data_IF_431560275852
#
_entry.id   IF_431560275852
#
_cell.length_a   1.000
_cell.length_b   1.000
_cell.length_c   1.000
_cell.angle_alpha   90.00
_cell.angle_beta   90.00
_cell.angle_gamma   90.00
#
_symmetry.space_group_name_H-M   'P 1'
#
loop_
_entity.id
_entity.type
_entity.pdbx_description
1 polymer ?
#
# COMPACT_ATOMS: atom_id res chain seq x y z
N UNK A 1 38.56 -30.14 5.83
CA UNK A 1 37.38 -28.91 5.67
C UNK A 1 36.44 -28.53 7.64
N UNK A 2 36.76 -27.80 7.70
CA UNK A 2 36.44 -27.29 9.11
C UNK A 2 34.96 -26.97 8.82
N UNK A 3 33.94 -27.85 9.77
CA UNK A 3 32.41 -27.49 9.42
C UNK A 3 32.45 -26.17 10.07
N UNK A 4 31.95 -25.01 8.98
CA UNK A 4 31.46 -23.64 9.37
C UNK A 4 30.07 -23.50 10.21
N UNK A 5 30.46 -23.70 11.94
CA UNK A 5 29.62 -23.73 12.67
C UNK A 5 28.78 -22.53 12.83
N UNK A 6 27.43 -22.42 12.16
CA UNK A 6 26.85 -21.34 12.81
C UNK A 6 26.56 -21.19 14.33
N UNK A 7 27.25 -19.92 14.91
CA UNK A 7 26.70 -19.55 15.86
C UNK A 7 25.90 -18.67 16.58
N UNK A 8 24.85 -19.57 17.01
CA UNK A 8 23.38 -19.16 17.83
C UNK A 8 23.63 -17.49 17.83
N UNK A 9 22.45 -17.04 17.11
CA UNK A 9 22.80 -15.47 17.55
C UNK A 9 23.30 -14.46 19.09
N UNK A 10 22.87 -15.07 19.77
CA UNK A 10 23.28 -14.58 21.16
C UNK A 10 24.55 -15.17 21.64
N UNK A 11 25.48 -15.94 20.84
CA UNK A 11 26.75 -16.27 21.56
C UNK A 11 27.68 -15.57 19.83
N UNK A 12 27.48 -14.58 19.17
CA UNK A 12 28.06 -13.84 18.60
C UNK A 12 28.40 -12.48 19.34
N UNK A 13 29.83 -12.09 18.86
CA UNK A 13 31.01 -11.00 19.57
C UNK A 13 29.25 -10.24 19.36
N UNK A 14 29.44 -8.88 20.43
CA UNK A 14 28.56 -7.99 20.82
C UNK A 14 29.10 -6.59 19.93
N UNK A 15 29.71 -7.07 19.16
CA UNK A 15 29.99 -5.60 18.04
C UNK A 15 29.44 -6.46 16.77
N UNK A 16 29.15 -7.52 16.41
CA UNK A 16 28.63 -8.31 14.89
C UNK A 16 26.92 -7.89 15.33
N UNK A 17 26.49 -8.62 17.06
CA UNK A 17 25.07 -8.69 17.27
C UNK A 17 24.86 -6.89 16.94
N UNK A 18 25.62 -6.14 17.75
CA UNK A 18 25.35 -4.56 17.08
C UNK A 18 24.95 -4.33 15.74
N UNK A 19 25.47 -4.58 15.24
CA UNK A 19 25.89 -4.37 13.36
C UNK A 19 24.57 -5.31 12.94
N UNK A 20 24.06 -6.16 13.37
CA UNK A 20 23.17 -6.91 12.80
C UNK A 20 22.16 -6.16 12.95
N UNK A 21 22.16 -5.77 13.94
CA UNK A 21 20.56 -4.83 14.47
C UNK A 21 20.83 -3.34 13.80
N UNK A 22 21.78 -2.82 13.39
CA UNK A 22 22.26 -1.58 13.28
C UNK A 22 21.31 -1.59 11.45
N UNK A 23 22.13 -3.13 10.70
CA UNK A 23 21.76 -3.35 9.28
C UNK A 23 20.31 -3.27 9.14
N UNK A 24 19.75 -4.11 10.05
CA UNK A 24 18.31 -4.63 9.98
C UNK A 24 17.22 -3.40 10.66
N UNK A 25 17.39 -2.00 10.67
CA UNK A 25 16.99 -0.76 10.50
C UNK A 25 16.40 -0.61 9.19
N UNK A 26 15.23 -0.31 9.28
CA UNK A 26 14.81 0.11 8.08
C UNK A 26 14.96 2.08 7.80
N UNK A 27 16.04 2.32 6.51
CA UNK A 27 15.80 3.87 6.60
C UNK A 27 15.38 5.09 5.72
N UNK A 28 14.55 5.58 5.72
CA UNK A 28 13.47 6.48 5.20
C UNK A 28 13.80 7.30 4.72
N UNK A 29 15.05 7.75 4.62
CA UNK A 29 15.87 8.27 3.86
C UNK A 29 16.87 7.88 2.88
N UNK A 30 16.66 6.62 2.57
CA UNK A 30 17.32 5.73 1.46
C UNK A 30 16.21 5.98 -0.28
N UNK A 31 15.23 6.83 -0.38
CA UNK A 31 13.91 6.90 -0.88
C UNK A 31 13.58 5.45 -1.11
N UNK A 32 13.30 4.71 -0.18
CA UNK A 32 12.61 3.25 0.07
C UNK A 32 11.15 3.84 0.82
N UNK A 33 9.87 3.39 0.31
CA UNK A 33 8.56 3.42 1.07
C UNK A 33 8.13 2.26 1.62
N UNK A 34 6.64 2.34 1.97
CA UNK A 34 6.55 1.07 2.72
C UNK A 34 5.55 0.72 1.75
N UNK A 35 5.29 -0.60 1.50
CA UNK A 35 4.27 -1.32 0.80
C UNK A 35 3.38 -1.85 2.29
N UNK A 36 1.78 -1.46 2.44
CA UNK A 36 1.20 -2.36 3.85
C UNK A 36 -0.14 -2.57 3.21
N UNK A 37 -0.21 -3.91 3.78
CA UNK A 37 -1.29 -4.69 3.37
C UNK A 37 -2.63 -4.03 4.62
N UNK A 38 -3.89 -3.83 4.15
CA UNK A 38 -4.70 -3.08 4.58
C UNK A 38 -6.17 -4.14 4.00
N UNK A 39 -7.08 -4.01 5.07
CA UNK A 39 -8.47 -4.89 4.84
C UNK A 39 -9.42 -3.56 4.81
N UNK A 40 -10.62 -3.93 3.72
CA UNK A 40 -11.57 -3.01 4.05
C UNK A 40 -12.51 -4.24 4.73
N UNK A 41 -13.15 -2.97 5.97
CA UNK A 41 -13.90 -3.77 7.02
C UNK A 41 -15.28 -3.56 6.42
N UNK A 42 -16.28 -4.22 7.34
CA UNK A 42 -17.40 -4.15 7.06
C UNK A 42 -18.18 -2.71 6.87
N UNK A 43 -17.91 -1.69 7.62
CA UNK A 43 -17.99 -0.59 7.90
C UNK A 43 -17.35 0.20 6.82
N UNK A 44 -16.76 -0.36 6.26
CA UNK A 44 -16.27 0.75 4.70
C UNK A 44 -14.85 1.18 5.17
N UNK A 45 -14.17 1.21 6.24
CA UNK A 45 -13.49 1.72 6.99
C UNK A 45 -12.17 1.03 6.15
N UNK A 46 -10.93 1.31 6.12
CA UNK A 46 -9.81 0.83 5.86
C UNK A 46 -8.86 0.43 7.11
N UNK A 47 -8.55 -0.45 7.67
CA UNK A 47 -8.08 -1.31 8.53
C UNK A 47 -6.73 -2.44 8.56
N UNK A 48 -5.76 -1.87 9.29
CA UNK A 48 -4.83 -3.03 9.24
C UNK A 48 -5.29 -4.47 8.94
N UNK A 49 -4.49 -5.41 8.54
CA UNK A 49 -4.42 -7.25 8.86
C UNK A 49 -4.14 -7.52 9.96
N UNK A 50 -4.56 -8.84 10.64
CA UNK A 50 -3.91 -9.39 11.38
C UNK A 50 -2.69 -9.71 11.55
N UNK A 51 -2.11 -9.45 12.50
CA UNK A 51 -0.56 -9.69 12.58
C UNK A 51 -0.49 -11.26 13.16
N UNK A 52 -1.92 -12.03 13.39
CA UNK A 52 -1.91 -13.46 13.92
C UNK A 52 -1.56 -14.25 12.59
N UNK A 53 -0.15 -14.81 12.84
CA UNK A 53 0.78 -15.78 11.93
C UNK A 53 -0.15 -17.44 11.88
N UNK A 54 -0.93 -17.47 12.66
CA UNK A 54 -1.94 -18.55 12.49
C UNK A 54 -3.27 -18.52 12.11
N UNK A 55 -3.81 -17.57 11.50
CA UNK A 55 -4.87 -17.45 10.37
C UNK A 55 -4.87 -17.52 9.27
N UNK A 56 -5.82 -18.40 8.77
CA UNK A 56 -6.00 -18.78 7.25
C UNK A 56 -6.11 -17.65 6.33
N UNK A 57 -6.06 -16.37 6.71
CA UNK A 57 -5.62 -14.94 5.61
C UNK A 57 -4.65 -14.79 5.15
N UNK A 58 -4.85 -13.97 4.29
CA UNK A 58 -3.41 -13.09 3.51
C UNK A 58 -2.63 -13.10 4.95
N UNK A 59 -1.61 -13.73 4.67
CA UNK A 59 -0.14 -12.90 5.57
C UNK A 59 0.22 -11.74 5.59
N UNK A 60 0.17 -11.13 6.50
CA UNK A 60 0.15 -9.64 6.61
C UNK A 60 1.93 -9.35 6.70
N UNK A 61 2.46 -8.73 6.02
CA UNK A 61 4.00 -8.79 4.74
C UNK A 61 4.02 -6.78 5.12
N UNK A 62 3.63 -6.45 6.07
CA UNK A 62 3.19 -4.82 5.82
C UNK A 62 4.72 -4.42 5.93
N UNK A 63 5.25 -3.62 5.65
CA UNK A 63 6.61 -3.08 6.02
C UNK A 63 6.50 -2.53 7.57
N UNK A 64 5.47 -1.74 8.14
CA UNK A 64 5.62 -1.40 8.96
C UNK A 64 5.94 -3.17 10.09
N UNK A 65 5.63 -4.09 9.70
CA UNK A 65 5.80 -4.99 10.93
C UNK A 65 7.75 -5.51 11.30
N UNK A 66 8.42 -4.90 9.89
CA UNK A 66 9.81 -5.37 10.44
C UNK A 66 10.05 -4.13 11.32
N UNK A 67 9.55 -2.96 11.66
CA UNK A 67 9.85 -2.30 12.98
C UNK A 67 8.97 -2.67 14.45
N UNK A 68 7.76 -4.01 14.30
CA UNK A 68 7.27 -4.61 15.13
C UNK A 68 8.70 -5.59 15.55
N UNK A 69 8.88 -6.05 14.50
CA UNK A 69 9.99 -7.12 14.95
C UNK A 69 11.14 -6.92 15.61
N UNK A 70 12.10 -5.55 15.76
CA UNK A 70 13.14 -4.96 15.90
C UNK A 70 12.69 -4.34 17.47
N UNK A 71 11.01 -3.97 17.55
CA UNK A 71 10.70 -3.29 18.72
C UNK A 71 10.55 -4.57 20.05
N UNK A 72 10.14 -5.81 19.51
CA UNK A 72 10.07 -7.02 20.06
C UNK A 72 11.03 -8.06 20.48
N UNK A 73 11.97 -8.14 19.46
CA UNK A 73 13.21 -9.14 19.46
C UNK A 73 13.87 -9.38 21.06
N UNK A 74 14.10 -8.49 21.35
CA UNK A 74 15.04 -8.43 22.53
C UNK A 74 15.63 -6.67 23.08
N UNK A 75 16.23 -6.44 24.35
CA UNK A 75 16.29 -5.11 24.94
C UNK A 75 17.45 -4.08 24.08
N UNK A 76 18.14 -5.02 23.61
CA UNK A 76 19.47 -4.66 22.69
C UNK A 76 19.09 -4.25 21.29
N UNK A 77 17.76 -4.75 20.67
CA UNK A 77 17.37 -4.63 19.27
C UNK A 77 16.62 -3.24 19.45
N UNK A 78 15.62 -2.90 20.54
CA UNK A 78 14.71 -2.19 20.92
C UNK A 78 16.13 -0.79 21.13
N UNK A 79 17.25 -1.16 21.97
CA UNK A 79 18.21 0.48 21.78
C UNK A 79 18.51 0.82 20.61
N UNK A 80 18.82 0.33 20.08
CA UNK A 80 19.29 0.27 18.37
C UNK A 80 18.29 1.11 17.91
N UNK A 81 17.20 0.60 17.32
CA UNK A 81 15.84 0.65 17.04
C UNK A 81 15.39 1.91 17.44
N UNK A 82 15.62 2.38 18.64
CA UNK A 82 15.15 3.93 19.43
C UNK A 82 16.53 4.81 19.24
N UNK A 83 17.71 4.39 18.90
CA UNK A 83 18.50 5.57 18.65
C UNK A 83 18.88 5.35 17.13
N UNK A 84 18.34 4.62 16.11
CA UNK A 84 17.81 4.89 14.66
C UNK A 84 16.69 5.83 14.39
N UNK A 85 15.66 5.54 15.26
CA UNK A 85 14.57 6.43 15.40
C UNK A 85 15.15 7.93 15.34
N UNK A 86 15.65 8.29 16.46
CA UNK A 86 16.21 9.23 16.82
C UNK A 86 16.89 9.73 15.97
N UNK A 87 18.08 9.00 14.84
CA UNK A 87 18.89 9.59 13.74
C UNK A 87 18.10 9.89 12.94
N UNK A 88 17.52 9.18 12.45
CA UNK A 88 16.48 9.77 11.41
C UNK A 88 16.10 11.07 11.21
N UNK A 89 15.35 12.10 12.78
CA UNK A 89 15.37 13.45 12.83
C UNK A 89 13.71 13.25 13.68
N UNK A 90 13.45 11.70 13.74
CA UNK A 90 12.70 11.51 14.61
C UNK A 90 12.91 12.05 16.07
N UNK A 91 11.55 12.33 17.05
CA UNK A 91 11.61 13.04 18.17
C UNK A 91 11.94 11.54 18.98
N UNK A 92 12.57 11.69 20.40
CA UNK A 92 13.01 10.70 21.27
C UNK A 92 11.66 10.31 21.87
N UNK A 93 11.67 8.88 21.54
CA UNK A 93 10.80 8.07 22.13
C UNK A 93 10.84 7.93 23.60
N UNK A 94 12.39 7.96 24.00
CA UNK A 94 12.32 8.07 25.72
C UNK A 94 12.66 9.05 26.40
N UNK A 95 12.29 10.03 25.93
CA UNK A 95 12.20 11.31 27.03
C UNK A 95 10.39 11.32 27.22
N UNK A 96 9.92 11.13 26.42
CA UNK A 96 8.31 11.48 26.44
C UNK A 96 7.73 9.92 27.16
N UNK A 97 8.56 8.99 27.83
CA UNK A 97 8.24 7.42 28.32
C UNK A 97 8.49 7.45 29.91
N UNK A 98 9.23 8.95 30.25
CA UNK A 98 9.76 9.01 31.63
C UNK A 98 8.02 8.56 32.64
N UNK A 99 7.61 9.12 32.11
CA UNK A 99 5.96 9.03 32.50
C UNK A 99 4.79 8.22 32.25
N UNK A 100 5.24 7.40 31.20
CA UNK A 100 4.27 6.33 30.05
C UNK A 100 4.57 5.28 29.94
N UNK A 101 3.56 4.49 30.56
CA UNK A 101 3.96 2.89 29.98
C UNK A 101 3.96 2.25 29.19
N UNK A 102 4.65 1.19 28.92
CA UNK A 102 5.07 0.48 27.88
C UNK A 102 3.23 0.40 26.80
N UNK A 103 3.58 1.59 25.70
CA UNK A 103 2.47 2.15 24.65
C UNK A 103 1.78 3.09 24.51
N UNK A 104 2.72 3.84 25.12
CA UNK A 104 2.16 5.13 24.18
C UNK A 104 2.77 5.75 22.88
N UNK A 105 2.08 6.24 22.13
CA UNK A 105 1.87 6.14 20.76
C UNK A 105 2.83 7.89 20.92
N UNK A 106 3.63 7.89 19.60
CA UNK A 106 4.00 9.36 19.95
C UNK A 106 4.09 9.65 18.07
N UNK A 107 3.61 11.31 18.42
CA UNK A 107 3.05 12.03 17.15
C UNK A 107 4.23 13.20 16.71
N UNK A 108 4.25 13.38 15.47
CA UNK A 108 5.26 14.55 14.81
C UNK A 108 4.43 14.99 13.78
N UNK A 109 4.24 16.79 13.83
CA UNK A 109 3.40 17.40 12.94
C UNK A 109 5.26 18.26 12.94
N UNK A 110 6.44 17.23 12.70
CA UNK A 110 7.34 18.40 12.89
C UNK A 110 7.87 18.72 11.14
N UNK A 111 7.93 20.33 11.02
CA UNK A 111 8.93 20.68 9.65
C UNK A 111 10.26 20.17 9.35
N UNK A 112 10.30 19.32 8.57
CA UNK A 112 11.81 18.44 8.23
C UNK A 112 12.59 19.80 7.66
N UNK A 113 13.92 19.90 7.77
CA UNK A 113 14.40 20.51 6.44
C UNK A 113 14.42 20.01 5.05
N UNK A 114 13.96 20.27 4.62
CA UNK A 114 13.13 19.85 3.59
C UNK A 114 12.07 19.80 2.72
N UNK A 115 11.18 19.84 1.66
CA UNK A 115 9.94 19.96 1.29
C UNK A 115 8.89 19.35 1.17
N UNK A 116 9.08 18.19 2.09
CA UNK A 116 7.56 16.88 2.40
C UNK A 116 7.38 17.09 3.67
N UNK A 117 6.35 17.31 4.07
CA UNK A 117 5.12 17.17 4.82
C UNK A 117 5.03 15.68 5.01
N UNK A 118 5.90 14.69 5.97
CA UNK A 118 5.08 13.77 6.21
C UNK A 118 3.93 14.01 7.02
N UNK A 119 3.22 13.15 6.83
CA UNK A 119 1.61 12.59 7.56
C UNK A 119 1.91 11.41 7.85
N UNK A 120 2.94 11.15 8.90
CA UNK A 120 3.19 9.48 9.37
C UNK A 120 2.12 9.66 10.75
N UNK A 121 1.38 8.09 10.77
CA UNK A 121 0.23 8.27 11.44
C UNK A 121 0.84 6.69 12.18
N UNK A 122 0.12 6.61 13.51
CA UNK A 122 0.71 4.96 13.88
C UNK A 122 -0.49 4.42 13.64
N UNK A 123 -0.30 2.97 13.25
CA UNK A 123 -1.22 2.26 12.82
C UNK A 123 -1.51 1.06 13.55
N UNK A 124 -2.49 1.05 14.68
CA UNK A 124 -2.99 0.81 16.12
C UNK A 124 -4.09 -0.23 15.92
N UNK A 125 -4.27 -1.42 16.54
CA UNK A 125 -5.00 -2.54 16.76
C UNK A 125 -5.43 -2.59 18.21
N UNK A 126 -7.06 -2.55 18.35
CA UNK A 126 -7.51 -3.05 19.52
C UNK A 126 -6.85 -4.23 19.89
N UNK A 127 -6.72 -4.69 20.99
CA UNK A 127 -7.03 -5.96 21.58
C UNK A 127 -5.39 -6.60 22.23
N UNK A 128 -5.29 -6.74 23.43
CA UNK A 128 -3.99 -7.91 24.17
C UNK A 128 -2.85 -7.77 23.73
N UNK A 129 -1.90 -7.14 22.87
CA UNK A 129 -0.66 -7.10 22.19
C UNK A 129 0.10 -5.63 23.03
N UNK A 130 1.76 -6.13 23.01
CA UNK A 130 2.07 -5.17 23.59
C UNK A 130 1.55 -3.60 22.30
N UNK A 131 1.45 -2.25 22.46
CA UNK A 131 1.26 -1.56 21.45
C UNK A 131 2.42 -1.46 21.18
N UNK A 132 3.10 -1.93 19.79
CA UNK A 132 3.76 -1.86 19.07
C UNK A 132 3.70 -0.49 17.84
N UNK A 133 4.40 0.00 17.60
CA UNK A 133 4.79 1.51 17.06
C UNK A 133 4.92 1.18 15.47
N UNK A 134 3.07 1.29 14.94
CA UNK A 134 3.37 0.49 13.76
C UNK A 134 3.26 1.92 12.53
N UNK A 135 4.33 2.34 11.98
CA UNK A 135 4.50 3.34 11.23
C UNK A 135 4.57 3.54 9.48
N UNK A 136 3.72 4.52 9.00
CA UNK A 136 3.35 4.52 7.70
C UNK A 136 3.23 6.21 6.86
N UNK A 137 3.68 6.21 6.31
CA UNK A 137 4.37 7.57 5.90
C UNK A 137 2.41 7.44 4.74
N UNK A 138 1.80 8.33 5.14
CA UNK A 138 0.36 8.76 4.30
C UNK A 138 -0.12 8.96 3.17
N UNK A 139 1.84 9.91 3.01
CA UNK A 139 1.49 10.77 1.24
C UNK A 139 2.33 9.48 0.77
N UNK A 140 3.57 9.12 1.33
CA UNK A 140 4.19 8.10 0.45
C UNK A 140 4.32 6.85 -0.13
N UNK A 141 3.60 6.41 1.26
CA UNK A 141 3.88 4.35 1.53
C UNK A 141 2.75 4.12 0.72
N UNK A 142 2.67 3.06 -0.11
CA UNK A 142 1.98 2.23 -0.70
C UNK A 142 0.35 1.68 0.19
N UNK A 143 -1.09 1.41 0.31
CA UNK A 143 -2.02 0.72 1.02
C UNK A 143 -2.18 -0.12 0.39
N UNK A 144 -1.79 -1.37 0.08
CA UNK A 144 -3.22 -2.31 -0.74
C UNK A 144 -4.06 -3.04 0.05
N UNK A 145 -4.88 -2.94 -0.57
CA UNK A 145 -6.14 -3.16 -0.03
C UNK A 145 -6.49 -4.27 -0.18
N UNK A 146 -6.88 -5.05 0.88
CA UNK A 146 -7.19 -7.02 0.12
C UNK A 146 -8.83 -6.73 0.87
N UNK A 147 -10.07 -6.87 -0.04
CA UNK A 147 -11.06 -7.26 0.03
C UNK A 147 -11.58 -8.69 0.35
N UNK A 148 -12.40 -8.82 1.59
CA UNK A 148 -12.53 -9.96 1.54
C UNK A 148 -14.04 -10.14 0.90
N UNK A 149 -15.22 -9.74 0.67
CA UNK A 149 -16.19 -9.47 0.65
C UNK A 149 -17.09 -8.58 -0.09
N UNK A 150 -17.86 -8.41 -0.60
CA UNK A 150 -18.40 -7.84 -1.69
C UNK A 150 -19.43 -6.70 -0.37
N UNK A 151 -20.75 -7.46 0.70
CA UNK A 151 -21.02 -6.29 1.07
C UNK A 151 -20.65 -4.96 1.53
N UNK A 152 -19.23 -4.62 1.53
CA UNK A 152 -18.89 -3.47 1.95
C UNK A 152 -18.60 -2.59 0.17
N UNK A 153 -18.78 -3.14 -0.58
CA UNK A 153 -18.63 -2.91 -2.04
C UNK A 153 -20.25 -2.07 -2.35
N UNK A 154 -21.33 -2.50 -2.01
CA UNK A 154 -22.88 -2.45 -2.62
C UNK A 154 -23.44 -1.21 -2.05
N UNK A 155 -23.17 -1.03 -0.65
CA UNK A 155 -23.60 0.13 -0.36
C UNK A 155 -23.31 1.49 -0.63
N UNK A 156 -23.61 3.23 -0.17
CA UNK A 156 -22.85 4.20 -0.61
C UNK A 156 -21.69 4.82 -0.73
N UNK A 157 -21.22 4.74 -1.49
CA UNK A 157 -19.46 5.26 -1.62
C UNK A 157 -18.74 6.15 -0.61
N UNK A 158 -18.34 6.35 -0.18
CA UNK A 158 -17.89 6.92 0.75
C UNK A 158 -16.03 7.81 0.96
N UNK A 159 -15.55 8.53 1.13
CA UNK A 159 -13.97 8.42 1.16
C UNK A 159 -13.68 7.90 1.79
N UNK A 160 -11.91 7.04 1.27
CA UNK A 160 -11.86 5.34 1.78
C UNK A 160 -10.63 6.09 2.90
N UNK A 161 -10.99 6.12 4.18
CA UNK A 161 -9.99 6.71 5.43
C UNK A 161 -9.59 5.52 5.82
N UNK A 162 -8.13 5.50 6.86
CA UNK A 162 -7.28 4.65 6.96
C UNK A 162 -7.87 4.90 8.84
N UNK A 163 -8.49 3.87 9.37
CA UNK A 163 -8.41 3.90 10.48
C UNK A 163 -7.07 4.18 11.52
N UNK A 164 -7.24 4.95 12.74
CA UNK A 164 -5.76 5.17 13.17
C UNK A 164 -6.44 5.17 14.57
N UNK A 165 -5.54 4.99 15.64
CA UNK A 165 -6.20 5.38 16.89
C UNK A 165 -4.60 6.10 17.75
N UNK A 166 -5.06 7.21 18.20
CA UNK A 166 -3.96 7.84 19.33
C UNK A 166 -3.27 7.33 20.40
N UNK A 167 -2.47 8.34 21.09
CA UNK A 167 -1.70 7.71 22.56
C UNK A 167 -3.35 7.70 23.65
N UNK A 168 -4.31 8.24 23.14
CA UNK A 168 -5.32 8.10 24.07
C UNK A 168 -6.59 7.11 24.03
N UNK A 169 -6.28 6.68 23.02
CA UNK A 169 -7.06 5.49 21.99
C UNK A 169 -8.37 6.54 21.55
N UNK A 170 -7.86 7.42 21.37
CA UNK A 170 -8.93 8.39 20.40
C UNK A 170 -9.07 7.48 18.96
N UNK A 171 -10.11 7.15 18.40
CA UNK A 171 -10.69 7.10 17.05
C UNK A 171 -9.98 8.26 16.15
N UNK A 172 -9.43 7.80 15.43
CA UNK A 172 -9.10 8.50 13.83
C UNK A 172 -9.22 8.14 12.64
N UNK A 173 -9.48 8.82 11.74
CA UNK A 173 -9.72 8.49 10.07
C UNK A 173 -8.86 9.53 9.60
N UNK A 174 -7.66 9.06 8.80
CA UNK A 174 -6.72 9.81 7.93
C UNK A 174 -7.27 9.48 6.63
N UNK A 175 -7.17 10.34 5.81
CA UNK A 175 -6.74 10.36 4.21
C UNK A 175 -5.69 9.96 3.67
N UNK A 176 -5.15 8.47 3.13
CA UNK A 176 -4.21 8.34 2.83
C UNK A 176 -3.95 8.88 0.78
N UNK A 177 -3.07 9.11 0.11
CA UNK A 177 -2.82 9.16 -1.25
C UNK A 177 -2.50 8.08 -2.27
N UNK A 178 -2.03 7.41 -1.63
CA UNK A 178 -1.71 5.94 -2.84
C UNK A 178 -2.23 4.54 -2.14
N UNK A 179 -3.32 4.17 -3.21
CA UNK A 179 -4.43 3.55 -2.95
C UNK A 179 -3.95 2.01 -3.96
N UNK A 180 -3.70 0.92 -3.28
CA UNK A 180 -3.59 0.07 -4.34
C UNK A 180 -4.62 -1.36 -4.09
N UNK A 181 -4.24 -2.27 -5.67
CA UNK A 181 -4.74 -3.42 -5.15
C UNK A 181 -3.16 -4.81 -5.55
N UNK A 182 -3.48 -5.79 -4.93
CA UNK A 182 -2.80 -7.06 -5.89
C UNK A 182 -3.76 -7.43 -7.31
N UNK A 183 -2.84 -7.68 -8.22
CA UNK A 183 -3.66 -8.14 -9.36
C UNK A 183 -3.67 -10.06 -9.05
N UNK A 184 -4.53 -10.22 -9.55
CA UNK A 184 -4.98 -12.04 -9.65
C UNK A 184 -5.00 -12.03 -11.21
N UNK A 185 -3.63 -12.63 -11.72
CA UNK A 185 -4.36 -13.19 -13.37
C UNK A 185 -5.19 -13.53 -13.73
N UNK A 186 -6.44 -14.53 -12.73
CA UNK A 186 -7.74 -15.13 -12.79
C UNK A 186 -8.66 -13.77 -13.11
N UNK A 187 -8.77 -12.47 -12.59
CA UNK A 187 -9.28 -11.71 -13.00
C UNK A 187 -9.23 -11.28 -14.65
N UNK A 188 -8.45 -12.02 -15.68
CA UNK A 188 -8.53 -11.56 -17.17
C UNK A 188 -9.79 -12.58 -17.43
N UNK A 189 -9.55 -13.93 -17.26
CA UNK A 189 -10.77 -15.07 -17.80
C UNK A 189 -12.13 -14.04 -16.65
N UNK A 190 -12.15 -13.61 -15.88
CA UNK A 190 -13.21 -12.89 -14.98
C UNK A 190 -13.59 -12.22 -16.13
N UNK A 191 -13.05 -11.09 -16.74
CA UNK A 191 -13.51 -9.81 -17.09
C UNK A 191 -13.99 -10.36 -18.44
N UNK A 192 -13.18 -10.84 -19.48
CA UNK A 192 -13.19 -11.80 -20.67
C UNK A 192 -14.85 -12.70 -20.76
N UNK A 193 -15.04 -12.89 -19.96
CA UNK A 193 -16.47 -13.69 -19.91
C UNK A 193 -17.57 -12.53 -19.52
N UNK A 194 -17.59 -11.41 -18.90
CA UNK A 194 -17.85 -10.21 -18.55
C UNK A 194 -19.42 -9.78 -19.06
N UNK A 195 -20.11 -8.90 -18.35
CA UNK A 195 -21.41 -7.68 -19.30
C UNK A 195 -21.23 -6.56 -18.59
N UNK A 196 -21.38 -5.54 -19.55
CA UNK A 196 -21.15 -4.15 -18.64
C UNK A 196 -22.52 -4.11 -17.89
N UNK A 197 -23.59 -4.78 -17.50
CA UNK A 197 -24.31 -5.07 -17.21
C UNK A 197 -24.43 -5.81 -15.69
N UNK A 198 -23.21 -6.12 -15.57
CA UNK A 198 -22.73 -6.94 -13.87
C UNK A 198 -22.96 -6.39 -13.29
N UNK A 199 -23.35 -6.90 -12.11
CA UNK A 199 -23.37 -6.39 -10.35
C UNK A 199 -21.66 -6.35 -10.32
N UNK A 200 -21.78 -5.10 -8.58
CA UNK A 200 -20.60 -5.77 -8.38
C UNK A 200 -20.09 -6.64 -7.29
N UNK A 201 -21.36 -7.62 -6.88
CA UNK A 201 -21.29 -9.32 -6.26
C UNK A 201 -21.32 -10.53 -7.52
N UNK A 202 -20.71 -9.73 -8.77
CA UNK A 202 -20.45 -11.01 -10.00
C UNK A 202 -19.09 -10.96 -10.12
N UNK A 203 -18.43 -10.21 -9.62
CA UNK A 203 -16.62 -9.82 -9.67
C UNK A 203 -16.10 -10.35 -8.25
N UNK A 204 -15.16 -10.96 -8.32
CA UNK A 204 -14.39 -11.28 -6.56
C UNK A 204 -14.04 -10.06 -6.47
N UNK A 205 -14.17 -9.91 -5.15
CA UNK A 205 -14.29 -9.03 -3.85
C UNK A 205 -12.70 -7.70 -4.29
N UNK A 206 -11.83 -8.51 -4.76
CA UNK A 206 -10.82 -7.67 -5.13
C UNK A 206 -10.77 -6.35 -5.89
N UNK A 207 -11.51 -7.04 -7.13
CA UNK A 207 -11.60 -6.40 -8.60
C UNK A 207 -12.56 -5.70 -8.43
N UNK A 208 -13.75 -6.10 -7.63
CA UNK A 208 -15.02 -5.58 -7.44
C UNK A 208 -14.82 -4.08 -6.85
N UNK A 209 -13.72 -3.82 -5.69
CA UNK A 209 -13.54 -2.65 -5.15
C UNK A 209 -12.34 -2.26 -6.36
N UNK A 210 -11.09 -2.41 -6.58
CA UNK A 210 -10.67 -1.69 -8.33
C UNK A 210 -11.77 -1.19 -9.00
N UNK A 211 -12.87 -1.75 -9.60
CA UNK A 211 -13.85 -1.47 -10.51
C UNK A 211 -14.08 -0.03 -10.25
N UNK A 212 -14.44 -0.25 -8.72
CA UNK A 212 -15.70 0.78 -7.88
C UNK A 212 -14.89 1.82 -7.51
N UNK A 213 -13.59 2.06 -7.39
CA UNK A 213 -12.30 2.59 -7.52
C UNK A 213 -12.32 3.45 -8.03
N UNK A 214 -11.79 3.27 -9.37
CA UNK A 214 -11.74 3.98 -10.55
C UNK A 214 -12.60 4.55 -11.05
N UNK A 215 -14.17 4.00 -11.29
CA UNK A 215 -15.27 4.91 -11.10
C UNK A 215 -15.61 5.96 -10.43
N UNK A 216 -14.87 5.71 -9.39
CA UNK A 216 -15.06 6.89 -8.39
C UNK A 216 -13.95 8.43 -8.37
N UNK A 217 -12.68 7.61 -8.57
CA UNK A 217 -11.58 8.14 -9.17
C UNK A 217 -12.02 9.45 -10.34
N UNK A 218 -12.50 8.55 -11.58
CA UNK A 218 -12.70 9.32 -12.66
C UNK A 218 -13.61 10.84 -12.20
N UNK A 219 -14.74 10.39 -11.09
CA UNK A 219 -15.94 11.58 -10.77
C UNK A 219 -15.02 12.47 -9.64
N UNK A 220 -14.43 12.23 -8.75
CA UNK A 220 -13.59 13.10 -7.79
C UNK A 220 -12.58 13.56 -7.94
N UNK A 221 -12.52 14.55 -8.27
CA UNK A 221 -11.28 15.89 -8.82
C UNK A 221 -10.87 16.33 -6.79
N UNK A 222 -11.83 16.08 -6.25
CA UNK A 222 -11.42 16.62 -4.72
C UNK A 222 -10.45 15.97 -3.66
N UNK A 223 -11.03 14.66 -4.17
CA UNK A 223 -10.08 13.69 -3.15
C UNK A 223 -9.58 12.59 -4.25
N UNK A 224 -8.91 12.88 -5.18
CA UNK A 224 -8.10 11.99 -6.47
C UNK A 224 -7.08 11.10 -5.59
N UNK A 225 -6.84 9.91 -5.52
CA UNK A 225 -6.36 8.87 -5.27
C UNK A 225 -5.06 8.54 -6.06
N UNK A 226 -3.70 8.00 -6.07
CA UNK A 226 -2.61 7.77 -6.73
C UNK A 226 -3.57 6.04 -6.75
N UNK A 227 -4.31 5.58 -7.60
CA UNK A 227 -4.82 4.08 -7.95
C UNK A 227 -3.24 3.53 -8.08
N UNK A 228 -3.01 2.41 -7.51
CA UNK A 228 -1.99 1.49 -8.23
C UNK A 228 -2.49 0.49 -8.26
N UNK A 229 -1.48 -0.80 -9.14
CA UNK A 229 -1.94 -2.21 -9.36
C UNK A 229 -0.57 -2.69 -8.97
N UNK A 230 -0.99 -4.07 -8.61
CA UNK A 230 0.60 -4.93 -8.37
C UNK A 230 0.20 -5.76 -8.98
N UNK A 231 1.32 -6.02 -9.52
CA UNK A 231 1.23 -7.68 -10.30
C UNK A 231 2.83 -8.40 -9.79
N UNK A 232 2.60 -9.53 -9.33
CA UNK A 232 3.70 -10.08 -8.97
C UNK A 232 4.47 -11.08 -10.03
N UNK A 233 3.72 -11.36 -10.61
CA UNK A 233 4.15 -12.03 -12.13
C UNK A 233 4.22 -11.18 -12.98
N UNK A 234 4.09 -10.33 -13.66
CA UNK A 234 4.62 -9.49 -14.54
C UNK A 234 6.00 -9.00 -15.22
N UNK A 235 6.34 -9.98 -16.25
CA UNK A 235 8.23 -9.36 -16.34
C UNK A 235 7.97 -7.95 -16.98
N UNK A 236 9.05 -7.11 -16.98
CA UNK A 236 8.82 -5.94 -17.15
C UNK A 236 10.56 -5.60 -17.87
N UNK A 237 10.86 -4.81 -18.23
CA UNK A 237 12.03 -4.36 -19.25
C UNK A 237 12.31 -2.69 -18.01
N UNK A 238 13.78 -3.09 -18.38
CA UNK A 238 14.53 -1.35 -17.82
C UNK A 238 14.94 -1.13 -19.04
N UNK A 239 14.70 -0.11 -19.95
CA UNK A 239 15.14 0.35 -20.98
C UNK A 239 16.18 1.74 -20.86
N UNK A 240 16.17 1.87 -19.51
CA UNK A 240 17.33 3.26 -19.39
C UNK A 240 18.07 2.73 -18.40
N UNK A 241 19.38 2.11 -18.09
CA UNK A 241 20.33 2.04 -17.07
C UNK A 241 20.39 3.12 -16.34
N UNK A 242 20.33 4.44 -16.67
CA UNK A 242 20.54 5.75 -15.95
C UNK A 242 19.55 5.95 -15.09
N UNK A 243 18.08 5.79 -15.27
CA UNK A 243 17.15 6.01 -14.50
C UNK A 243 16.92 5.07 -13.54
N UNK A 244 17.42 3.62 -13.45
CA UNK A 244 17.27 2.85 -12.35
C UNK A 244 17.43 3.21 -10.79
N UNK A 245 18.46 4.54 -10.46
CA UNK A 245 18.55 5.18 -9.01
C UNK A 245 17.60 5.67 -8.80
N UNK A 246 16.60 6.60 -9.48
CA UNK A 246 15.78 7.21 -9.82
C UNK A 246 14.51 7.05 -9.46
N UNK A 247 13.97 5.58 -9.34
CA UNK A 247 12.96 5.26 -9.19
C UNK A 247 12.15 4.88 -7.31
N UNK A 248 11.04 5.43 -7.69
CA UNK A 248 10.59 4.95 -6.03
C UNK A 248 10.85 3.82 -5.77
N UNK A 249 11.36 3.06 -4.48
CA UNK A 249 11.32 1.92 -4.30
C UNK A 249 10.35 1.74 -3.10
N UNK A 250 9.18 0.43 -3.70
CA UNK A 250 8.63 -0.15 -2.05
C UNK A 250 8.66 -1.45 -1.90
N UNK A 251 8.81 -1.61 -0.11
CA UNK A 251 8.66 -2.13 0.24
C UNK A 251 7.92 -2.89 1.23
N UNK A 252 7.91 -4.50 0.94
CA UNK A 252 7.21 -5.33 2.54
C UNK A 252 7.94 -5.89 3.14
N UNK A 253 7.50 -6.94 4.13
CA UNK A 253 8.62 -7.61 4.53
C UNK A 253 9.23 -8.63 3.46
N UNK A 254 8.95 -8.58 2.39
CA UNK A 254 9.23 -10.16 2.05
C UNK A 254 10.36 -9.84 0.10
N UNK A 255 9.68 -8.72 -0.03
CA UNK A 255 9.79 -8.31 -1.48
C UNK A 255 10.40 -6.73 -1.58
N UNK A 256 10.87 -6.37 -2.63
CA UNK A 256 10.80 -5.36 -3.32
C UNK A 256 10.47 -4.94 -4.60
N UNK A 257 9.68 -3.91 -4.57
CA UNK A 257 8.90 -3.44 -5.74
C UNK A 257 9.32 -1.72 -6.43
N UNK A 258 9.09 -1.53 -7.17
CA UNK A 258 9.19 -0.75 -8.26
C UNK A 258 7.90 -0.21 -9.42
N UNK A 259 7.49 0.89 -9.21
CA UNK A 259 6.87 1.88 -10.26
C UNK A 259 7.24 1.63 -11.38
N UNK A 260 6.21 1.56 -12.44
CA UNK A 260 6.86 0.83 -14.04
C UNK A 260 5.90 1.87 -14.32
N UNK A 261 6.24 2.52 -15.94
CA UNK A 261 5.44 2.84 -16.59
C UNK A 261 4.51 1.83 -17.29
N UNK A 262 3.21 1.91 -17.95
CA UNK A 262 2.33 0.86 -19.05
C UNK A 262 2.97 0.67 -20.14
N UNK A 263 3.72 1.64 -20.86
CA UNK A 263 4.89 0.87 -21.73
C UNK A 263 5.91 0.24 -21.82
N UNK A 264 6.28 -0.19 -20.36
CA UNK A 264 7.57 -1.04 -19.58
C UNK A 264 6.82 -2.48 -19.66
N UNK A 265 5.66 -2.52 -19.46
CA UNK A 265 5.38 -3.95 -18.90
C UNK A 265 5.24 -5.24 -20.59
N UNK A 266 5.09 -6.12 -20.44
CA UNK A 266 5.81 -7.14 -21.43
C UNK A 266 3.78 -7.29 -22.05
N UNK A 267 4.38 -6.53 -23.43
CA UNK A 267 2.77 -6.36 -23.95
C UNK A 267 1.86 -7.82 -24.30
N UNK A 268 2.81 -8.69 -24.52
CA UNK A 268 1.72 -10.53 -24.22
C UNK A 268 1.69 -10.71 -22.84
N UNK A 269 1.52 -9.96 -21.59
CA UNK A 269 0.92 -9.93 -20.40
C UNK A 269 -0.44 -10.31 -20.12
N UNK A 270 -0.72 -11.22 -19.22
CA UNK A 270 -1.75 -11.31 -18.94
C UNK A 270 -2.58 -10.08 -18.14
N UNK A 271 -1.49 -8.95 -17.89
CA UNK A 271 -1.99 -7.73 -17.17
C UNK A 271 -2.40 -6.56 -18.46
N UNK A 272 -1.48 -6.56 -19.49
CA UNK A 272 -1.60 -6.28 -20.30
C UNK A 272 -3.26 -5.82 -21.01
N UNK A 273 -3.26 -7.33 -21.36
CA UNK A 273 -4.85 -7.95 -21.97
C UNK A 273 -5.86 -7.57 -21.18
N UNK A 274 -5.43 -7.54 -19.58
CA UNK A 274 -6.76 -7.49 -18.86
C UNK A 274 -6.84 -5.51 -18.81
N UNK A 275 -6.11 -4.96 -18.26
CA UNK A 275 -6.28 -3.35 -18.87
C UNK A 275 -6.87 -2.79 -19.87
N UNK A 276 -6.58 -3.59 -21.48
CA UNK A 276 -7.58 -2.94 -22.54
C UNK A 276 -8.60 -3.68 -22.39
N UNK A 277 -9.40 -4.36 -21.68
CA UNK A 277 -10.46 -5.13 -21.35
C UNK A 277 -11.33 -4.46 -20.08
N UNK A 278 -10.11 -3.98 -19.08
CA UNK A 278 -10.95 -2.97 -17.88
C UNK A 278 -11.47 -1.70 -18.39
N UNK A 279 -10.10 -1.11 -19.25
CA UNK A 279 -10.18 -0.04 -20.38
C UNK A 279 -11.80 0.60 -20.51
N UNK A 280 -12.07 -0.57 -21.71
CA UNK A 280 -13.24 -0.87 -22.36
C UNK A 280 -14.59 -1.33 -21.20
N UNK A 281 -14.51 -1.83 -19.90
CA UNK A 281 -15.53 -1.60 -18.98
C UNK A 281 -15.71 -0.93 -18.49
N UNK A 282 -14.78 0.10 -18.02
CA UNK A 282 -14.94 1.11 -17.23
C UNK A 282 -15.34 2.71 -18.13
N UNK A 283 -15.23 2.70 -19.64
CA UNK A 283 -15.82 3.20 -20.45
C UNK A 283 -17.30 3.08 -20.89
N UNK A 284 -17.40 1.84 -20.88
CA UNK A 284 -19.51 1.63 -21.17
C UNK A 284 -19.85 1.88 -19.99
N UNK A 285 -19.14 1.86 -18.54
CA UNK A 285 -20.37 1.90 -17.51
C UNK A 285 -20.35 3.67 -17.11
N UNK A 286 -19.22 3.95 -17.37
CA UNK A 286 -19.04 5.35 -17.56
C UNK A 286 -20.15 6.30 -18.40
N UNK A 287 -20.37 5.58 -19.56
CA UNK A 287 -20.93 6.35 -20.54
C UNK A 287 -22.76 6.10 -20.60
N UNK A 288 -22.70 4.46 -19.67
CA UNK A 288 -24.16 4.65 -18.86
C UNK A 288 -24.72 5.59 -18.13
N UNK A 289 -24.04 6.04 -17.11
CA UNK A 289 -23.89 7.09 -16.09
C UNK A 289 -24.33 8.20 -17.14
N UNK A 290 -23.63 8.68 -17.90
CA UNK A 290 -24.23 9.94 -18.15
C UNK A 290 -25.09 9.85 -19.64
N UNK A 291 -25.40 8.99 -20.25
CA UNK A 291 -26.54 8.97 -21.49
C UNK A 291 -27.40 7.93 -20.71
N UNK A 292 -27.97 7.31 -19.37
CA UNK A 292 -28.94 7.08 -19.19
C UNK A 292 -29.48 5.90 -18.08
N UNK A 293 -29.75 6.61 -17.22
CA UNK A 293 -31.18 6.07 -16.54
C UNK A 293 -31.41 7.09 -15.57
N UNK A 294 -32.61 7.59 -15.58
CA UNK A 294 -32.84 8.57 -14.77
C UNK A 294 -33.01 8.29 -13.01
N UNK A 295 -31.99 8.17 -12.76
CA UNK A 295 -31.82 8.25 -10.95
C UNK A 295 -32.79 9.09 -10.19
N UNK A 296 -33.68 8.89 -9.10
CA UNK A 296 -34.84 9.72 -8.76
C UNK A 296 -33.88 11.07 -7.87
N UNK A 297 -32.20 10.89 -7.61
CA UNK A 297 -32.07 11.67 -6.21
C UNK A 297 -30.53 12.05 -6.88
N UNK A 298 -30.32 11.94 -8.02
CA UNK A 298 -28.57 13.06 -8.18
C UNK A 298 -29.06 13.71 -9.25
N UNK A 299 -28.70 15.22 -8.72
CA UNK A 299 -28.31 16.72 -8.94
C UNK A 299 -27.19 16.79 -8.96
N UNK A 300 -27.00 16.91 -10.41
CA UNK A 300 -25.65 16.97 -10.71
C UNK A 300 -25.68 18.87 -11.21
N UNK A 301 -25.27 19.71 -10.36
CA UNK A 301 -25.53 21.04 -11.06
C UNK A 301 -24.83 20.94 -12.32
N UNK A 302 -25.54 21.81 -12.84
CA UNK A 302 -25.36 21.48 -14.29
C UNK A 302 -24.12 22.14 -15.16
N UNK A 303 -23.42 23.16 -14.04
CA UNK A 303 -21.85 23.77 -14.45
C UNK A 303 -20.47 23.15 -14.51
N UNK A 304 -20.30 22.08 -14.10
CA UNK A 304 -19.00 21.17 -14.60
C UNK A 304 -19.05 20.51 -15.93
N UNK A 305 -20.00 20.76 -16.56
CA UNK A 305 -20.36 19.82 -17.64
C UNK A 305 -19.34 20.13 -19.11
N UNK A 306 -18.50 21.51 -19.00
CA UNK A 306 -17.85 21.95 -19.91
C UNK A 306 -16.93 21.29 -20.74
N UNK A 307 -15.96 20.58 -19.77
CA UNK A 307 -14.66 19.55 -20.51
C UNK A 307 -14.91 18.59 -19.62
N UNK A 308 -14.94 17.30 -20.97
CA UNK A 308 -14.41 16.03 -21.15
C UNK A 308 -12.99 15.62 -20.61
N UNK A 309 -12.37 16.05 -19.35
CA UNK A 309 -11.31 16.29 -18.50
C UNK A 309 -11.08 14.15 -18.17
N UNK A 310 -11.76 13.25 -18.44
CA UNK A 310 -11.72 12.26 -18.08
C UNK A 310 -10.39 11.25 -18.14
N UNK A 311 -9.72 11.12 -17.68
CA UNK A 311 -8.81 10.31 -17.84
C UNK A 311 -9.23 9.16 -17.69
N UNK A 312 -8.03 8.26 -19.04
CA UNK A 312 -8.51 6.81 -19.05
C UNK A 312 -8.08 6.08 -17.99
N UNK A 313 -8.48 4.60 -17.65
CA UNK A 313 -7.70 3.79 -16.51
C UNK A 313 -6.31 3.92 -16.45
N UNK A 314 -5.55 3.83 -17.97
CA UNK A 314 -4.00 3.72 -18.05
C UNK A 314 -3.56 5.13 -17.32
N UNK A 315 -4.25 5.99 -17.19
CA UNK A 315 -4.17 7.37 -17.09
C UNK A 315 -3.92 7.66 -15.31
N UNK A 316 -5.45 7.05 -14.66
CA UNK A 316 -5.42 7.15 -13.68
C UNK A 316 -4.68 6.05 -12.69
N UNK A 317 -4.42 4.98 -13.25
CA UNK A 317 -3.28 3.78 -12.76
C UNK A 317 -1.73 3.80 -12.72
N UNK A 318 -1.07 3.45 -11.51
CA UNK A 318 0.30 3.43 -11.81
C UNK A 318 0.22 1.91 -11.88
N UNK A 319 1.61 1.47 -12.17
CA UNK A 319 1.94 -0.24 -11.97
C UNK A 319 3.27 -0.33 -11.10
N UNK A 320 2.69 -1.61 -10.32
CA UNK A 320 4.02 -1.85 -8.96
C UNK A 320 4.23 -2.88 -9.66
N UNK A 321 5.68 -3.18 -9.62
CA UNK A 321 5.84 -4.93 -9.92
C UNK A 321 7.08 -5.14 -9.25
N UNK A 322 7.62 -6.40 -9.10
CA UNK A 322 8.21 -6.57 -8.35
C UNK A 322 9.61 -6.58 -8.86
N UNK A 323 10.89 -6.44 -7.83
CA UNK A 323 12.34 -6.25 -8.59
C UNK A 323 12.85 -7.54 -9.03
N UNK A 324 12.88 -8.21 -8.93
CA UNK A 324 13.63 -9.91 -8.87
C UNK A 324 12.81 -10.08 -10.80
N UNK A 325 11.68 -9.71 -10.90
CA UNK A 325 11.04 -10.26 -12.44
C UNK A 325 11.85 -8.90 -13.37
N UNK A 326 12.65 -8.39 -13.29
CA UNK A 326 13.37 -7.26 -14.27
C UNK A 326 14.10 -7.90 -15.39
N UNK A 327 13.65 -7.98 -16.58
CA UNK A 327 14.40 -8.92 -17.31
C UNK A 327 15.24 -7.85 -19.00
N UNK A 328 16.25 -8.40 -18.58
CA UNK A 328 17.49 -7.64 -19.97
C UNK A 328 16.73 -7.75 -21.29
N UNK A 329 16.39 -6.68 -21.94
CA UNK A 329 15.82 -6.92 -23.34
C UNK A 329 16.77 -7.78 -24.33
N UNK A 330 18.08 -7.82 -23.76
CA UNK A 330 19.18 -8.24 -24.99
C UNK A 330 19.30 -9.92 -24.81
N UNK A 331 18.20 -10.38 -24.05
CA UNK A 331 17.92 -11.73 -23.99
C UNK A 331 17.20 -12.36 -24.58
N UNK A 332 16.33 -11.63 -25.62
CA UNK A 332 15.21 -12.32 -26.52
C UNK A 332 15.41 -11.97 -27.76
N UNK A 333 16.70 -11.68 -28.51
CA UNK A 333 16.82 -11.33 -29.84
C UNK A 333 18.03 -13.02 -30.30
#
# INVERSE_FOLDING_TARGET
MSRSTFHPFPNLPVEIRLQIWENACFDWKSGRFGLHYIKLNENRQLAPLNCEWQTAGPRNRSAYLWHAGLWTACKESRDIAAKHWINQGWPDIQENTKDKSVGDVIWFDTPFPHPIILRTALVHRKGDYEPWHQVADMNQDIFCVTAASWEPLVRSWKPLLLEAEDEWGRHMTWDITNIAVEFDPSWYQTIKNFSPDNRVKDYPPSLAFLIRLLLDQAHNKKHRKAVQLIDKNVLWHNDNKALAPCRLMYVDCDHEYFEVFSSQLEWSSLLSYFLSLLDRLIGDKLTKIEYGEPRPNYDPSESDWEQDDRLPPEELMRFVVRWDNLRSRELIS
#
